data_IF_063823097389
#
_entry.id   IF_063823097389
#
_cell.length_a   1.000
_cell.length_b   1.000
_cell.length_c   1.000
_cell.angle_alpha   90.00
_cell.angle_beta   90.00
_cell.angle_gamma   90.00
#
_symmetry.space_group_name_H-M   'P 1'
#
loop_
_entity.id
_entity.type
_entity.pdbx_description
1 polymer ?
#
# COMPACT_ATOMS: atom_id res chain seq x y z
N UNK A 1 -10.15 7.53 12.15
CA UNK A 1 -11.15 6.54 11.48
C UNK A 1 -9.99 5.67 10.94
N UNK A 2 -10.15 4.95 10.91
CA UNK A 2 -9.32 3.57 10.57
C UNK A 2 -9.57 3.56 8.95
N UNK A 3 -8.84 3.37 7.64
CA UNK A 3 -8.57 3.47 6.93
C UNK A 3 -8.98 2.38 6.61
N UNK A 4 -9.98 1.47 5.50
CA UNK A 4 -10.33 0.50 5.44
C UNK A 4 -9.44 -0.28 4.02
N UNK A 5 -9.41 -1.58 3.95
CA UNK A 5 -8.18 -1.98 2.90
C UNK A 5 -9.51 -2.13 1.48
N UNK A 6 -8.93 -1.49 0.78
CA UNK A 6 -9.63 -1.74 -0.48
C UNK A 6 -9.57 -3.08 -1.16
N UNK A 7 -9.19 -4.24 -0.49
CA UNK A 7 -9.53 -5.91 -0.96
C UNK A 7 -10.45 -6.15 -0.28
N UNK A 8 -10.61 -6.37 1.67
CA UNK A 8 -11.61 -6.91 2.03
C UNK A 8 -11.96 -6.15 2.88
N UNK A 9 -12.18 -4.93 2.60
CA UNK A 9 -13.12 -4.11 3.77
C UNK A 9 -12.44 -3.73 5.06
N UNK A 10 -11.82 -4.88 5.47
CA UNK A 10 -11.47 -4.59 7.27
C UNK A 10 -10.26 -3.45 7.05
N UNK A 11 -10.28 -3.34 8.90
CA UNK A 11 -9.06 -2.16 9.05
C UNK A 11 -7.75 -2.72 8.62
N UNK A 12 -7.26 -1.34 7.58
CA UNK A 12 -5.96 -2.00 6.72
C UNK A 12 -5.06 -1.10 7.96
N UNK A 13 -4.89 -0.53 9.07
CA UNK A 13 -3.94 -0.02 10.10
C UNK A 13 -3.25 1.02 9.24
N UNK A 14 -1.75 0.86 9.31
CA UNK A 14 -1.37 2.01 8.81
C UNK A 14 0.18 0.93 8.52
N UNK A 15 -0.30 -0.25 7.09
CA UNK A 15 0.49 -0.68 6.35
C UNK A 15 0.61 0.23 5.33
N UNK A 16 0.18 0.17 4.28
CA UNK A 16 0.26 1.13 3.06
C UNK A 16 -1.00 1.95 2.12
N UNK A 17 -0.70 2.98 2.22
CA UNK A 17 -1.86 3.88 1.44
C UNK A 17 -1.76 3.37 -0.02
N UNK A 18 -3.14 4.26 -0.83
CA UNK A 18 -2.94 3.33 -1.93
C UNK A 18 -3.56 5.18 -2.57
N UNK A 19 -2.65 5.54 -3.26
CA UNK A 19 -2.63 6.61 -3.73
C UNK A 19 -2.74 7.04 -5.63
N UNK A 20 -3.66 7.48 -6.12
CA UNK A 20 -3.55 7.88 -7.74
C UNK A 20 -1.98 8.95 -7.88
N UNK A 21 -1.24 8.41 -8.62
CA UNK A 21 -0.11 9.29 -8.91
C UNK A 21 -0.69 10.48 -9.91
N UNK A 22 -1.51 10.37 -10.63
CA UNK A 22 -2.00 11.34 -11.23
C UNK A 22 -2.65 12.81 -10.66
N UNK A 23 -3.45 12.29 -9.57
CA UNK A 23 -4.16 13.24 -8.77
C UNK A 23 -3.25 13.62 -7.72
N UNK A 24 -2.33 12.74 -7.61
CA UNK A 24 -2.13 13.01 -5.83
C UNK A 24 -2.87 13.05 -4.76
N UNK A 25 -4.02 12.20 -5.04
CA UNK A 25 -4.86 12.03 -3.97
C UNK A 25 -4.82 10.34 -3.70
N UNK A 26 -5.12 10.33 -1.97
CA UNK A 26 -5.53 9.25 -1.72
C UNK A 26 -6.83 8.29 -2.18
N UNK A 27 -6.67 7.44 -2.65
CA UNK A 27 -7.79 6.41 -3.17
C UNK A 27 -8.24 5.41 -2.26
N UNK A 28 -7.28 4.92 -1.47
CA UNK A 28 -7.41 4.03 -0.12
C UNK A 28 -6.29 3.19 0.64
N UNK A 29 -6.36 1.94 1.26
CA UNK A 29 -5.52 1.63 1.97
C UNK A 29 -5.10 0.34 1.99
N UNK A 30 -3.87 -0.56 1.75
CA UNK A 30 -4.19 -1.84 1.89
C UNK A 30 -3.72 -2.74 2.85
N UNK A 31 -3.45 -3.47 3.31
CA UNK A 31 -3.86 -4.25 4.71
C UNK A 31 -2.60 -5.01 4.53
N UNK A 32 -1.57 -5.33 5.58
CA UNK A 32 -0.54 -6.23 5.52
C UNK A 32 -1.16 -7.65 5.07
N UNK A 33 -2.12 -7.75 5.00
CA UNK A 33 -2.64 -9.50 4.68
C UNK A 33 -2.66 -9.67 3.69
N UNK A 34 -3.69 -8.99 2.77
CA UNK A 34 -3.54 -8.73 1.77
C UNK A 34 -2.66 -8.45 0.24
N UNK A 35 -1.68 -7.53 1.08
CA UNK A 35 -0.49 -6.68 0.63
C UNK A 35 0.09 -8.23 0.31
N UNK A 36 0.16 -9.59 1.35
CA UNK A 36 0.99 -10.42 0.97
C UNK A 36 0.33 -11.63 0.17
N UNK A 37 -0.67 -11.87 0.45
CA UNK A 37 -1.42 -12.57 -0.54
C UNK A 37 -1.23 -12.32 -1.79
N UNK A 38 -1.25 -11.26 -2.43
CA UNK A 38 -1.46 -10.69 -4.04
C UNK A 38 -0.30 -10.45 -4.13
N UNK A 39 1.26 -9.73 -3.24
CA UNK A 39 2.27 -9.47 -3.95
C UNK A 39 3.43 -10.44 -3.41
N UNK A 40 2.69 -10.92 -2.11
CA UNK A 40 4.07 -11.61 -1.47
C UNK A 40 4.92 -10.88 -1.01
N UNK A 41 6.18 -10.95 -0.92
CA UNK A 41 7.44 -9.83 -0.62
C UNK A 41 7.65 -8.98 -0.97
N UNK A 42 6.97 -9.21 -2.52
CA UNK A 42 8.02 -7.96 -4.05
C UNK A 42 8.02 -6.82 -3.58
N UNK A 43 6.86 -6.11 -2.86
CA UNK A 43 6.79 -4.62 -2.31
C UNK A 43 7.73 -4.66 -0.92
N UNK A 44 8.34 -5.78 -0.20
CA UNK A 44 9.30 -5.64 1.04
C UNK A 44 10.54 -5.12 0.25
N UNK A 45 11.26 -5.71 -0.91
CA UNK A 45 12.46 -5.97 -1.18
C UNK A 45 12.90 -5.74 -2.49
N UNK A 46 12.12 -4.46 -3.10
CA UNK A 46 12.52 -3.68 -4.59
C UNK A 46 13.20 -2.84 -4.82
N UNK A 47 13.67 -2.50 -5.41
CA UNK A 47 14.28 -1.31 -6.26
C UNK A 47 13.36 -0.82 -7.25
N UNK A 48 12.40 -0.56 -6.17
CA UNK A 48 11.10 0.09 -7.39
C UNK A 48 12.22 1.72 -7.63
N UNK A 49 11.83 2.01 -8.90
CA UNK A 49 11.53 2.94 -9.39
C UNK A 49 10.16 3.51 -10.13
N UNK A 50 9.80 4.55 -9.11
CA UNK A 50 8.30 4.82 -9.67
C UNK A 50 8.17 5.37 -11.12
N UNK A 51 9.57 5.53 -11.00
CA UNK A 51 9.29 6.13 -12.64
C UNK A 51 9.42 5.07 -13.49
N UNK A 52 9.03 3.85 -13.34
CA UNK A 52 9.75 2.51 -14.42
C UNK A 52 8.10 2.11 -14.52
N UNK A 53 7.64 2.37 -14.23
CA UNK A 53 5.92 1.78 -14.46
C UNK A 53 5.59 0.90 -13.73
N UNK A 54 4.60 -0.32 -14.68
CA UNK A 54 3.65 -0.93 -12.73
C UNK A 54 4.53 -2.10 -12.43
N UNK A 55 4.80 -2.57 -10.96
CA UNK A 55 5.89 -3.15 -10.21
C UNK A 55 5.72 -4.86 -11.09
N UNK A 56 4.56 -5.28 -11.66
CA UNK A 56 4.69 -6.53 -12.15
C UNK A 56 4.50 -6.46 -13.32
N UNK A 57 4.29 -5.64 -14.29
CA UNK A 57 3.94 -5.78 -15.53
C UNK A 57 4.68 -4.75 -16.93
N UNK A 58 4.75 -4.31 -17.56
CA UNK A 58 4.84 -3.74 -18.72
C UNK A 58 4.28 -2.36 -18.61
N UNK A 59 3.08 -2.00 -18.17
CA UNK A 59 2.14 -0.96 -18.29
C UNK A 59 2.71 0.19 -17.20
N UNK A 60 1.82 1.31 -17.51
CA UNK A 60 1.79 2.37 -16.43
C UNK A 60 1.88 2.11 -15.18
N UNK A 61 2.20 2.89 -14.60
CA UNK A 61 1.94 2.92 -12.77
C UNK A 61 1.35 3.90 -12.39
N UNK A 62 -0.02 3.75 -12.46
CA UNK A 62 -1.31 5.00 -11.90
C UNK A 62 -1.24 4.81 -10.22
N UNK A 63 -1.06 3.87 -9.37
CA UNK A 63 -1.25 3.67 -8.22
C UNK A 63 0.09 3.51 -7.51
N UNK A 64 0.47 4.31 -6.44
CA UNK A 64 1.76 4.75 -5.50
C UNK A 64 0.96 3.38 -4.65
N UNK A 65 2.26 2.83 -4.03
CA UNK A 65 1.38 1.71 -2.59
C UNK A 65 2.79 2.41 -1.63
N UNK A 66 2.54 3.53 -1.17
CA UNK A 66 4.08 3.83 -0.19
C UNK A 66 3.26 3.29 1.20
N UNK A 67 4.45 2.75 1.80
CA UNK A 67 4.49 2.50 3.35
C UNK A 67 4.05 3.69 4.24
N UNK A 68 2.97 3.26 5.60
CA UNK A 68 3.29 4.59 6.60
C UNK A 68 4.50 4.32 7.44
N UNK A 69 4.97 5.49 7.65
CA UNK A 69 6.30 5.60 8.85
C UNK A 69 6.06 6.40 9.72
N UNK A 70 6.06 5.38 11.02
CA UNK A 70 6.01 6.28 12.21
C UNK A 70 7.08 7.52 12.48
N UNK A 71 6.99 8.74 12.37
CA UNK A 71 7.65 9.78 12.89
C UNK A 71 7.57 10.23 14.50
N UNK A 72 8.71 10.73 15.38
CA UNK A 72 8.89 10.80 16.82
C UNK A 72 9.28 11.91 16.42
N UNK A 73 8.55 13.49 17.06
CA UNK A 73 9.81 14.32 17.25
C UNK A 73 9.16 14.56 18.94
N UNK A 74 10.37 14.83 19.29
CA UNK A 74 10.49 15.46 21.22
C UNK A 74 10.16 17.32 20.89
N UNK A 75 8.98 17.72 21.39
CA UNK A 75 8.65 18.95 22.03
C UNK A 75 9.14 19.05 23.43
N UNK A 76 9.04 20.41 23.58
CA UNK A 76 9.39 20.66 24.97
C UNK A 76 8.61 20.18 26.16
N UNK A 77 7.12 19.73 25.84
CA UNK A 77 6.61 19.03 26.61
C UNK A 77 6.04 17.52 26.84
N UNK A 78 6.66 17.23 25.27
CA UNK A 78 6.09 16.11 25.39
C UNK A 78 6.73 14.90 24.12
N UNK A 79 6.92 13.36 23.82
CA UNK A 79 6.80 12.89 22.60
C UNK A 79 5.72 13.20 21.92
N UNK A 80 5.86 12.82 20.89
CA UNK A 80 4.55 13.44 19.76
C UNK A 80 4.69 11.80 18.85
N UNK A 81 3.93 11.45 18.59
CA UNK A 81 4.27 10.32 17.35
C UNK A 81 2.96 10.33 16.61
N UNK A 82 3.45 10.78 15.29
CA UNK A 82 2.67 11.11 14.26
C UNK A 82 3.31 10.03 12.84
N UNK A 83 2.47 9.43 12.11
CA UNK A 83 2.00 8.82 10.88
C UNK A 83 2.02 9.44 9.68
N UNK A 84 3.10 9.16 9.10
CA UNK A 84 2.99 9.50 7.67
C UNK A 84 3.40 8.61 6.71
N UNK A 85 3.03 8.74 5.25
CA UNK A 85 3.63 8.79 3.98
C UNK A 85 3.83 9.69 3.37
N UNK A 86 5.28 9.13 1.96
CA UNK A 86 5.64 9.92 1.55
C UNK A 86 5.54 8.81 0.06
N UNK A 87 5.44 9.55 -1.30
CA UNK A 87 5.37 9.30 -2.51
C UNK A 87 6.81 9.43 -3.08
N UNK A 88 7.72 8.39 -3.01
CA UNK A 88 8.78 9.08 -3.57
C UNK A 88 9.22 7.84 -4.98
N UNK A 89 10.47 8.65 -5.41
CA UNK A 89 11.05 7.16 -6.84
C UNK A 89 10.87 6.31 -6.43
N UNK A 90 11.30 6.18 -4.96
CA UNK A 90 11.32 4.13 -4.71
C UNK A 90 10.23 3.69 -4.36
N UNK A 91 8.86 4.08 -4.36
CA UNK A 91 7.86 3.83 -3.99
C UNK A 91 7.29 3.11 -5.21
N UNK A 92 6.61 1.49 -5.06
CA UNK A 92 6.38 0.65 -5.86
C UNK A 92 4.99 1.59 -6.05
N UNK A 93 4.83 1.35 -7.73
CA UNK A 93 3.61 1.74 -8.34
C UNK A 93 2.85 0.51 -9.11
N UNK A 94 1.57 0.61 -9.16
CA UNK A 94 0.54 -0.68 -9.82
C UNK A 94 -0.27 0.14 -11.12
N UNK A 95 -0.55 -0.85 -11.98
CA UNK A 95 -1.66 -0.44 -13.27
C UNK A 95 -2.48 -0.34 -12.25
N UNK A 96 -4.04 -0.32 -13.10
CA UNK A 96 -5.04 -0.21 -12.92
C UNK A 96 -5.65 -1.69 -13.19
N UNK A 97 -5.04 -2.35 -13.56
CA UNK A 97 -5.60 -3.54 -13.55
C UNK A 97 -5.00 -4.54 -12.59
N UNK A 98 -3.75 -4.41 -11.85
CA UNK A 98 -2.83 -4.90 -10.77
C UNK A 98 -3.61 -4.54 -9.49
N UNK A 99 -3.96 -3.39 -9.54
CA UNK A 99 -4.95 -2.78 -8.51
C UNK A 99 -6.75 -3.26 -8.56
N UNK A 100 -6.99 -3.22 -9.76
CA UNK A 100 -8.63 -3.72 -9.48
C UNK A 100 -8.79 -5.83 -9.52
N UNK A 101 -7.89 -6.31 -9.58
CA UNK A 101 -7.40 -7.60 -9.54
C UNK A 101 -7.59 -7.96 -7.81
N UNK A 102 -7.29 -6.63 -6.91
CA UNK A 102 -7.16 -6.98 -5.51
C UNK A 102 -8.69 -6.25 -5.06
N UNK A 103 -9.27 -6.42 -5.67
CA UNK A 103 -10.81 -5.42 -5.13
C UNK A 103 -11.59 -7.17 -5.19
N UNK A 104 -11.43 -7.78 -6.59
CA UNK A 104 -12.33 -9.17 -7.22
C UNK A 104 -11.85 -10.25 -6.19
N UNK A 105 -10.97 -10.42 -5.88
CA UNK A 105 -10.27 -11.41 -5.45
C UNK A 105 -11.03 -11.84 -3.88
N UNK A 106 -12.26 -12.30 -3.55
CA UNK A 106 -12.61 -12.97 -2.14
C UNK A 106 -11.37 -13.37 -1.06
N UNK A 107 -11.55 -12.71 0.07
CA UNK A 107 -10.54 -13.41 1.21
C UNK A 107 -10.12 -14.38 0.93
N UNK A 108 -9.00 -15.12 0.68
CA UNK A 108 -8.90 -16.59 0.67
C UNK A 108 -8.32 -16.91 1.91
N UNK A 109 -9.68 -17.57 2.71
CA UNK A 109 -9.75 -18.37 4.28
C UNK A 109 -8.29 -19.67 3.97
N UNK A 110 -7.25 -18.98 4.22
CA UNK A 110 -6.14 -20.07 4.91
C UNK A 110 -6.77 -20.73 5.95
N UNK A 111 -8.01 -20.83 6.66
CA UNK A 111 -7.89 -21.46 7.43
C UNK A 111 -8.49 -23.18 7.09
N UNK A 112 -8.70 -23.67 5.63
CA UNK A 112 -8.55 -24.81 5.62
C UNK A 112 -7.30 -25.70 4.49
N UNK A 113 -6.20 -25.77 5.39
CA UNK A 113 -5.26 -26.86 5.16
C UNK A 113 -5.02 -27.61 6.20
N UNK A 114 -6.27 -28.67 6.44
CA UNK A 114 -5.88 -29.56 7.60
C UNK A 114 -5.55 -30.65 7.00
#
# INVERSE_FOLDING_TARGET
MGQRCIACGEPAGYNRAVVDTVGGVRVGALCVNCERAEFGRSLERGRWRGVDGCAFCDRDGFYALPQWVPDCRRDDAALVSTVAYEVTEATATVCDEHLHALRDDPPRDDRTRK
#
